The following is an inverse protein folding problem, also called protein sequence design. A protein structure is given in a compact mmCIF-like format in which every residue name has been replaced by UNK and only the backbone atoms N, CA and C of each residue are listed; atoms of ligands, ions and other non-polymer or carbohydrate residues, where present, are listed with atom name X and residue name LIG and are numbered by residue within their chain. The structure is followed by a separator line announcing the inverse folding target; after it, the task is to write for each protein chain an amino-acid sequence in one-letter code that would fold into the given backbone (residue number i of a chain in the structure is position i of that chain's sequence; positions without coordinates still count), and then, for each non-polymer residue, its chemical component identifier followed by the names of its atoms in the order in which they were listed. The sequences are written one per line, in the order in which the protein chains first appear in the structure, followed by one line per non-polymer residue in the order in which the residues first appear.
data_IF_562510605206
#
_entry.id   IF_562510605206
#
_cell.length_a   1.000
_cell.length_b   1.000
_cell.length_c   1.000
_cell.angle_alpha   90.00
_cell.angle_beta   90.00
_cell.angle_gamma   90.00
#
_symmetry.space_group_name_H-M   'P 1'
#
loop_
_entity.id
_entity.type
_entity.pdbx_description
1 polymer ?
#
# COMPACT_ATOMS: atom_id res chain seq x y z
N UNK A 1 11.03 -15.48 12.23
CA UNK A 1 10.09 -14.40 12.05
C UNK A 1 8.75 -14.99 11.45
N UNK A 2 7.69 -15.14 11.78
CA UNK A 2 6.61 -15.86 11.34
C UNK A 2 5.79 -14.56 10.41
N UNK A 3 5.70 -15.25 8.86
CA UNK A 3 5.07 -14.54 8.02
C UNK A 3 3.96 -14.35 7.87
N UNK A 4 2.86 -14.78 9.28
CA UNK A 4 1.62 -14.32 9.72
C UNK A 4 1.77 -13.27 10.73
N UNK A 5 2.48 -12.82 11.30
CA UNK A 5 2.40 -12.14 12.19
C UNK A 5 1.73 -10.81 11.86
N UNK A 6 0.75 -9.87 13.11
CA UNK A 6 0.52 -8.97 12.42
C UNK A 6 0.92 -7.73 13.17
N UNK A 7 1.36 -6.93 12.44
CA UNK A 7 2.32 -5.58 12.72
C UNK A 7 1.67 -4.36 12.75
N UNK A 8 2.10 -3.20 13.37
CA UNK A 8 1.08 -1.89 13.38
C UNK A 8 1.70 -1.44 12.34
N UNK A 9 0.77 -0.28 11.75
CA UNK A 9 0.73 0.67 10.82
C UNK A 9 2.50 1.28 10.74
N UNK A 10 2.41 1.44 11.72
CA UNK A 10 3.80 2.20 12.49
C UNK A 10 4.72 1.19 11.61
N UNK A 11 4.83 0.33 12.03
CA UNK A 11 6.39 -0.74 12.14
C UNK A 11 6.24 -1.72 10.30
N UNK A 12 5.02 -1.68 9.46
CA UNK A 12 4.54 -1.57 7.88
C UNK A 12 5.23 -0.37 7.45
N UNK A 13 5.49 0.58 8.11
CA UNK A 13 5.75 2.05 7.48
C UNK A 13 7.29 1.99 7.42
N UNK A 14 7.38 1.28 8.46
CA UNK A 14 9.26 1.03 8.46
C UNK A 14 9.56 -0.08 7.84
N UNK A 15 9.28 -0.86 7.64
CA UNK A 15 9.73 -2.03 6.82
C UNK A 15 9.57 -1.89 4.93
N UNK A 16 8.42 -0.96 4.70
CA UNK A 16 7.86 -0.22 3.25
C UNK A 16 8.45 0.91 3.39
N UNK A 17 9.09 1.49 3.92
CA UNK A 17 9.92 2.29 3.80
C UNK A 17 9.28 3.48 3.30
N UNK A 18 7.86 3.61 3.74
CA UNK A 18 6.96 4.83 3.39
C UNK A 18 6.12 5.36 4.70
N UNK A 19 5.18 6.16 4.15
CA UNK A 19 4.65 7.02 5.28
C UNK A 19 3.55 6.02 6.03
N UNK A 20 3.24 6.46 7.08
CA UNK A 20 2.43 5.82 7.87
C UNK A 20 0.86 6.18 7.53
N UNK A 21 0.60 7.19 6.61
CA UNK A 21 -0.48 7.50 5.96
C UNK A 21 -0.84 6.79 4.50
N UNK A 22 0.65 6.57 3.85
CA UNK A 22 0.20 5.81 2.49
C UNK A 22 0.04 4.40 3.20
N UNK A 23 0.67 3.89 4.16
CA UNK A 23 -0.07 2.34 4.56
C UNK A 23 -1.61 2.67 5.11
N UNK A 24 -2.33 3.56 5.63
CA UNK A 24 -3.12 3.68 6.13
C UNK A 24 -4.23 4.00 5.02
N UNK A 25 -3.58 4.01 3.77
CA UNK A 25 -4.57 4.30 2.42
C UNK A 25 -4.51 3.19 1.83
N UNK A 26 -3.27 2.65 1.68
CA UNK A 26 -3.86 0.91 1.12
C UNK A 26 -4.75 -0.04 2.08
N UNK A 27 -4.55 -0.07 3.23
CA UNK A 27 -5.64 -0.55 4.52
C UNK A 27 -6.88 -0.06 3.64
N UNK A 28 -7.44 1.38 3.84
CA UNK A 28 -8.77 1.71 3.57
C UNK A 28 -8.93 1.25 2.00
N UNK A 29 -8.54 1.27 1.23
CA UNK A 29 -8.61 0.51 -0.45
C UNK A 29 -8.64 -0.91 -0.41
N UNK A 30 -8.53 -1.64 1.02
CA UNK A 30 -8.49 -3.05 0.88
C UNK A 30 -7.19 -3.59 -0.08
N UNK A 31 -5.99 -3.14 0.31
CA UNK A 31 -4.95 -3.82 -0.78
C UNK A 31 -4.40 -4.02 0.22
N UNK A 32 -4.50 -3.81 1.62
CA UNK A 32 -3.36 -4.75 2.50
C UNK A 32 -4.40 -5.40 3.48
N UNK A 33 -4.38 -6.86 3.71
CA UNK A 33 -5.59 -7.12 5.15
C UNK A 33 -4.94 -6.87 6.10
N UNK A 34 -5.86 -6.90 6.64
CA UNK A 34 -5.33 -5.89 8.17
C UNK A 34 -7.06 -6.38 9.28
N UNK A 35 -6.65 -6.39 10.59
CA UNK A 35 -7.55 -6.38 11.23
C UNK A 35 -7.56 -5.34 12.30
N UNK A 36 -9.11 -5.20 13.20
CA UNK A 36 -8.76 -4.23 14.21
C UNK A 36 -9.30 -4.99 15.50
N UNK A 37 -8.61 -4.88 16.46
CA UNK A 37 -7.83 -5.44 18.11
C UNK A 37 -8.39 -3.95 18.54
N UNK A 38 -9.02 -3.51 19.64
CA UNK A 38 -9.43 -2.58 20.95
C UNK A 38 -9.24 -1.27 19.76
N UNK A 39 -9.22 -1.24 18.80
CA UNK A 39 -9.53 0.32 17.95
C UNK A 39 -7.93 0.60 17.29
N UNK A 40 -7.40 -0.58 17.44
CA UNK A 40 -5.95 -0.59 17.07
C UNK A 40 -6.17 -1.61 15.47
N UNK A 41 -5.72 -0.76 14.34
CA UNK A 41 -5.21 -1.51 12.94
C UNK A 41 -4.30 -2.15 12.61
N UNK A 42 -3.96 -3.53 12.70
CA UNK A 42 -3.10 -4.20 12.18
C UNK A 42 -3.09 -4.85 11.04
N UNK A 43 -1.72 -4.98 10.51
CA UNK A 43 -1.46 -5.75 9.37
C UNK A 43 -0.93 -6.60 8.94
N UNK A 44 -1.34 -7.26 8.21
CA UNK A 44 -0.56 -9.02 7.81
C UNK A 44 0.69 -8.39 7.55
N UNK A 45 1.80 -8.92 8.22
CA UNK A 45 3.21 -8.71 7.40
C UNK A 45 3.67 -9.60 6.32
N UNK A 46 2.90 -10.15 6.15
CA UNK A 46 3.13 -10.96 4.52
C UNK A 46 2.49 -10.37 2.99
N UNK A 47 1.31 -9.37 3.73
CA UNK A 47 1.20 -8.89 2.33
C UNK A 47 1.95 -6.88 2.62
N UNK A 48 2.38 -6.75 3.43
CA UNK A 48 3.10 -5.58 3.82
C UNK A 48 4.56 -5.76 2.61
N UNK A 49 5.60 -7.14 3.28
CA UNK A 49 6.49 -7.54 2.42
C UNK A 49 5.92 -7.87 0.94
N UNK A 50 5.12 -8.59 0.51
CA UNK A 50 4.94 -8.63 -0.30
C UNK A 50 4.63 -7.81 -1.61
N UNK A 51 3.92 -6.80 -1.59
CA UNK A 51 2.80 -5.22 -1.87
C UNK A 51 3.58 -5.04 -3.18
N UNK A 52 3.39 -5.24 -4.23
CA UNK A 52 4.07 -4.22 -4.84
C UNK A 52 3.11 -3.06 -5.64
N UNK A 53 4.05 -2.09 -5.44
CA UNK A 53 2.60 -0.35 -6.46
C UNK A 53 2.49 -1.34 -7.66
N UNK A 54 1.25 -1.48 -8.09
CA UNK A 54 1.15 -1.61 -9.68
C UNK A 54 1.86 0.08 -10.34
N UNK A 55 2.52 -0.17 -11.32
CA UNK A 55 3.26 0.88 -12.13
C UNK A 55 2.18 1.79 -12.58
N UNK A 56 2.66 3.03 -12.29
CA UNK A 56 2.13 4.54 -12.80
C UNK A 56 1.37 4.75 -14.09
N UNK A 57 0.72 3.94 -14.51
CA UNK A 57 0.18 3.90 -16.22
C UNK A 57 -0.14 5.29 -16.28
N UNK A 58 0.39 6.74 -16.77
CA UNK A 58 -0.21 7.85 -17.58
C UNK A 58 -0.03 7.23 -18.55
N UNK A 59 -1.67 6.59 -18.91
CA UNK A 59 -1.60 7.15 -20.72
C UNK A 59 -0.98 8.46 -21.33
N UNK A 60 -0.11 8.51 -21.89
CA UNK A 60 0.66 9.67 -23.24
C UNK A 60 -0.79 9.87 -23.47
N UNK A 61 -1.83 11.26 -23.30
CA UNK A 61 -2.79 12.02 -24.32
C UNK A 61 -1.60 11.93 -25.45
N UNK A 62 -1.56 11.00 -26.72
CA UNK A 62 -1.33 11.97 -27.85
C UNK A 62 -1.95 12.44 -28.62
N UNK A 63 -2.16 13.66 -28.14
CA UNK A 63 -2.55 14.48 -29.07
C UNK A 63 -1.16 15.13 -29.65
N UNK A 64 -2.01 14.17 -30.96
CA UNK A 64 -1.40 14.51 -32.46
C UNK A 64 -1.64 15.93 -32.81
N UNK A 65 -0.46 16.81 -32.80
CA UNK A 65 -0.72 18.42 -33.39
C UNK A 65 -1.14 17.85 -34.95
N UNK A 66 -2.45 17.97 -34.82
CA UNK A 66 -3.26 18.18 -36.37
C UNK A 66 -3.17 19.51 -37.17
N UNK A 67 -1.96 19.45 -38.01
CA UNK A 67 -2.47 20.90 -39.14
C UNK A 67 -2.84 22.11 -39.10
N UNK A 68 -1.56 22.88 -39.24
CA UNK A 68 -1.38 23.84 -40.62
C UNK A 68 -2.37 24.36 -41.21
#
# INVERSE_FOLDING_TARGET
MDPNELISQAEAARIRKVTKQAIAKLVKSGRLRSISVGGHILIYRVDVENFQPKKAGRKKKDTIDDKN
#
